data_IF_019132079219
#
_entry.id   IF_019132079219
#
_cell.length_a   1.000
_cell.length_b   1.000
_cell.length_c   1.000
_cell.angle_alpha   90.00
_cell.angle_beta   90.00
_cell.angle_gamma   90.00
#
_symmetry.space_group_name_H-M   'P 1'
#
loop_
_entity.id
_entity.type
_entity.pdbx_description
1 polymer ?
#
# COMPACT_ATOMS: atom_id res chain seq x y z
N UNK A 1 10.99 -58.62 -47.61
CA UNK A 1 11.54 -58.09 -46.23
C UNK A 1 11.91 -56.65 -45.50
N UNK A 2 11.62 -55.56 -46.41
CA UNK A 2 11.63 -54.52 -46.64
C UNK A 2 10.35 -53.80 -44.90
N UNK A 3 8.73 -54.67 -45.98
CA UNK A 3 7.65 -54.04 -45.26
C UNK A 3 7.26 -54.66 -43.90
N UNK A 4 8.24 -55.96 -43.79
CA UNK A 4 8.05 -57.15 -43.03
C UNK A 4 8.71 -55.97 -40.71
N UNK A 5 9.69 -55.46 -41.63
CA UNK A 5 11.25 -55.01 -40.64
C UNK A 5 10.38 -53.49 -40.50
N UNK A 6 9.48 -52.70 -41.20
CA UNK A 6 8.85 -51.90 -41.08
C UNK A 6 7.44 -52.14 -40.15
N UNK A 7 6.64 -53.15 -40.20
CA UNK A 7 5.25 -53.15 -39.50
C UNK A 7 5.95 -53.78 -37.87
N UNK A 8 7.12 -54.01 -38.19
CA UNK A 8 7.22 -54.81 -36.64
C UNK A 8 7.86 -53.78 -35.65
N UNK A 9 8.66 -52.73 -36.43
CA UNK A 9 9.05 -51.07 -35.93
C UNK A 9 7.78 -50.62 -35.38
N UNK A 10 7.17 -50.63 -36.35
CA UNK A 10 5.77 -49.45 -35.87
C UNK A 10 4.81 -50.22 -34.93
N UNK A 11 5.00 -51.83 -34.80
CA UNK A 11 4.11 -52.40 -33.64
C UNK A 11 5.10 -52.21 -32.04
N UNK A 12 6.68 -51.95 -32.16
CA UNK A 12 7.28 -51.48 -31.17
C UNK A 12 6.98 -50.35 -30.52
N UNK A 13 7.45 -49.57 -31.72
CA UNK A 13 6.66 -47.70 -31.11
C UNK A 13 5.61 -47.96 -30.63
N UNK A 14 4.56 -48.54 -31.01
CA UNK A 14 3.42 -48.40 -30.51
C UNK A 14 3.38 -49.06 -28.90
N UNK A 15 4.18 -50.08 -28.90
CA UNK A 15 4.10 -50.74 -27.51
C UNK A 15 4.71 -49.72 -26.15
N UNK A 16 5.63 -48.89 -26.83
CA UNK A 16 6.83 -48.09 -26.42
C UNK A 16 5.63 -47.29 -25.67
N UNK A 17 5.03 -46.78 -26.66
CA UNK A 17 4.39 -45.55 -26.83
C UNK A 17 2.93 -45.76 -26.26
N UNK A 18 1.95 -46.65 -25.84
CA UNK A 18 1.35 -46.93 -24.67
C UNK A 18 1.76 -47.28 -23.36
N UNK A 19 3.17 -47.72 -23.11
CA UNK A 19 3.83 -47.17 -22.28
C UNK A 19 3.77 -46.29 -21.48
N UNK A 20 4.72 -45.68 -22.20
CA UNK A 20 4.81 -44.17 -21.91
C UNK A 20 3.50 -43.58 -21.47
N UNK A 21 2.74 -43.45 -22.03
CA UNK A 21 1.52 -42.87 -21.79
C UNK A 21 0.52 -43.22 -20.59
N UNK A 22 1.02 -44.72 -20.29
CA UNK A 22 0.40 -45.40 -18.86
C UNK A 22 1.18 -44.49 -18.08
N UNK A 23 2.43 -44.67 -18.29
CA UNK A 23 3.48 -43.93 -17.00
C UNK A 23 2.51 -42.59 -16.47
N UNK A 24 2.81 -41.83 -17.79
CA UNK A 24 2.47 -40.46 -17.64
C UNK A 24 0.82 -40.26 -16.85
N UNK A 25 -0.28 -41.07 -17.44
CA UNK A 25 -1.65 -41.21 -16.48
C UNK A 25 -1.45 -41.66 -15.52
N UNK A 26 -0.16 -42.52 -14.73
CA UNK A 26 -0.08 -42.93 -13.59
C UNK A 26 0.52 -41.54 -12.82
N UNK A 27 1.08 -40.72 -13.52
CA UNK A 27 1.95 -39.80 -12.87
C UNK A 27 0.77 -38.79 -12.48
N UNK A 28 0.36 -38.53 -13.50
CA UNK A 28 -0.59 -37.60 -12.78
C UNK A 28 -2.08 -37.65 -11.68
N UNK A 29 -1.56 -38.82 -11.86
CA UNK A 29 -3.22 -39.31 -10.43
C UNK A 29 -2.26 -39.54 -9.46
N UNK A 30 -1.07 -39.74 -9.71
CA UNK A 30 -0.17 -39.96 -8.16
C UNK A 30 0.09 -38.45 -7.60
N UNK A 31 0.30 -37.49 -8.51
CA UNK A 31 0.11 -36.08 -8.21
C UNK A 31 -0.93 -35.75 -8.22
N UNK A 32 -2.36 -35.96 -8.08
CA UNK A 32 -3.72 -35.59 -7.72
C UNK A 32 -3.88 -36.21 -6.43
N UNK A 33 -2.91 -37.37 -5.84
CA UNK A 33 -3.11 -37.89 -4.73
C UNK A 33 -2.33 -36.96 -3.49
N UNK A 34 -1.10 -36.87 -3.75
CA UNK A 34 -0.10 -35.77 -2.98
C UNK A 34 -0.86 -34.70 -2.99
N UNK A 35 -1.57 -33.87 -3.95
CA UNK A 35 -2.48 -32.44 -3.32
C UNK A 35 -3.69 -32.84 -2.49
N UNK A 36 -4.28 -34.06 -2.75
CA UNK A 36 -5.12 -34.30 -2.19
C UNK A 36 -5.33 -34.47 -0.34
N UNK A 37 -4.00 -35.27 0.00
CA UNK A 37 -3.27 -35.40 1.05
C UNK A 37 -2.42 -34.36 1.74
N UNK A 38 -2.55 -32.97 1.00
CA UNK A 38 -1.87 -31.78 1.21
C UNK A 38 -0.47 -32.21 1.40
N UNK A 39 0.40 -33.12 0.46
CA UNK A 39 1.81 -33.43 0.82
C UNK A 39 2.77 -32.10 -0.13
N UNK A 40 1.53 -31.70 -1.10
CA UNK A 40 2.00 -31.29 -2.26
C UNK A 40 1.63 -29.26 -2.44
N UNK A 41 2.06 -28.53 -2.59
CA UNK A 41 1.83 -27.09 -2.27
C UNK A 41 0.99 -26.99 -3.85
N UNK A 42 0.39 -26.28 -4.03
CA UNK A 42 -0.27 -25.20 -4.88
C UNK A 42 0.75 -24.68 -6.29
N UNK A 43 1.48 -24.30 -5.77
CA UNK A 43 2.75 -23.74 -6.76
C UNK A 43 3.40 -24.77 -7.28
N UNK A 44 3.46 -25.71 -6.89
CA UNK A 44 4.43 -26.59 -7.59
C UNK A 44 3.69 -28.06 -8.38
N UNK A 45 2.08 -27.36 -8.66
CA UNK A 45 0.99 -28.16 -8.91
C UNK A 45 1.63 -27.95 -10.69
N UNK A 46 1.21 -29.02 -11.18
CA UNK A 46 1.27 -29.12 -12.72
C UNK A 46 0.33 -28.26 -13.78
N UNK A 47 0.65 -27.61 -14.20
CA UNK A 47 -0.64 -26.64 -15.29
C UNK A 47 -2.16 -27.90 -15.65
N UNK A 48 -1.90 -29.05 -15.87
CA UNK A 48 -2.88 -29.72 -16.07
C UNK A 48 -3.59 -30.25 -15.22
N UNK A 49 -3.39 -30.28 -13.94
CA UNK A 49 -4.56 -30.30 -12.76
C UNK A 49 -4.85 -28.65 -12.41
N UNK A 50 -4.54 -27.62 -12.68
CA UNK A 50 -5.07 -26.52 -12.81
C UNK A 50 -6.37 -26.35 -12.96
N UNK A 51 -7.06 -26.88 -13.89
CA UNK A 51 -8.15 -27.34 -14.65
C UNK A 51 -9.62 -27.84 -13.72
N UNK A 52 -8.45 -28.91 -12.84
CA UNK A 52 -9.48 -29.79 -11.82
C UNK A 52 -10.24 -28.96 -11.16
N UNK A 53 -11.63 -29.15 -10.99
CA UNK A 53 -12.24 -28.16 -9.58
C UNK A 53 -11.97 -28.04 -8.28
N UNK A 54 -11.52 -29.45 -8.00
CA UNK A 54 -11.02 -28.80 -6.36
C UNK A 54 -9.96 -28.15 -6.31
N UNK A 55 -8.66 -28.02 -7.50
CA UNK A 55 -7.83 -26.82 -7.31
C UNK A 55 -8.17 -25.27 -7.73
N UNK A 56 -9.21 -25.26 -8.59
CA UNK A 56 -10.26 -24.03 -8.88
C UNK A 56 -10.66 -23.56 -7.65
N UNK A 57 -11.44 -24.37 -7.03
CA UNK A 57 -11.96 -23.84 -5.65
C UNK A 57 -10.95 -23.29 -4.75
N UNK A 58 -9.58 -24.15 -4.88
CA UNK A 58 -8.69 -23.66 -3.33
C UNK A 58 -8.10 -22.44 -4.23
N UNK A 59 -7.70 -21.90 -5.24
CA UNK A 59 -7.14 -20.41 -6.23
C UNK A 59 -8.35 -19.44 -5.81
N UNK A 60 -9.63 -19.91 -5.78
CA UNK A 60 -10.67 -18.91 -5.31
C UNK A 60 -9.94 -18.49 -3.82
N UNK A 61 -10.73 -19.43 -3.40
CA UNK A 61 -10.19 -19.44 -1.60
C UNK A 61 -8.98 -18.48 -1.27
N UNK A 62 -7.87 -18.89 -1.98
CA UNK A 62 -6.65 -18.36 -1.42
C UNK A 62 -6.80 -16.49 -1.86
N UNK A 63 -7.42 -16.36 -3.08
CA UNK A 63 -7.13 -15.16 -3.39
C UNK A 63 -8.24 -14.47 -2.95
N UNK A 64 -9.59 -14.80 -2.10
CA UNK A 64 -10.19 -14.16 -1.06
C UNK A 64 -9.54 -13.81 -0.07
N UNK A 65 -8.49 -14.81 0.57
CA UNK A 65 -7.76 -14.44 1.31
C UNK A 65 -7.01 -13.83 1.42
N UNK A 66 -6.03 -13.51 0.02
CA UNK A 66 -5.30 -12.41 0.37
C UNK A 66 -5.89 -10.98 -0.23
N UNK A 67 -6.76 -11.17 -1.16
CA UNK A 67 -7.42 -9.69 -0.90
C UNK A 67 -7.92 -9.22 0.80
N UNK A 68 -8.29 -10.43 1.39
CA UNK A 68 -8.73 -9.97 3.21
C UNK A 68 -7.16 -9.91 3.87
N UNK A 69 -6.24 -10.06 3.44
CA UNK A 69 -5.31 -9.88 4.27
C UNK A 69 -4.77 -8.67 3.84
N UNK A 70 -4.77 -8.10 2.70
CA UNK A 70 -4.42 -6.88 2.51
C UNK A 70 -5.13 -6.23 2.71
N UNK A 71 -6.40 -6.11 2.43
CA UNK A 71 -7.58 -4.87 3.32
C UNK A 71 -7.06 -4.73 5.13
N UNK A 72 -6.92 -5.70 5.56
CA UNK A 72 -6.67 -5.79 7.14
C UNK A 72 -5.04 -5.12 7.00
N UNK A 73 -4.44 -5.40 6.60
CA UNK A 73 -3.14 -5.01 6.68
C UNK A 73 -2.91 -3.19 6.11
N UNK A 74 -3.67 -3.04 5.05
CA UNK A 74 -3.72 -1.17 4.65
C UNK A 74 -4.76 -0.76 5.73
N UNK A 75 -5.63 -1.43 6.32
CA UNK A 75 -6.42 -1.06 7.55
C UNK A 75 -5.07 -0.44 8.61
N UNK A 76 -4.53 -1.64 9.13
CA UNK A 76 -3.14 -1.12 10.01
C UNK A 76 -2.04 -0.28 9.70
N UNK A 77 -1.85 0.02 8.39
CA UNK A 77 -0.91 1.01 8.01
C UNK A 77 -2.01 2.11 8.46
N UNK A 78 -2.89 2.20 8.12
CA UNK A 78 -4.07 3.71 8.20
C UNK A 78 -4.11 3.74 9.87
N UNK A 79 -4.65 3.25 10.66
CA UNK A 79 -4.30 3.15 12.05
C UNK A 79 -2.60 3.79 12.64
N UNK A 80 -2.03 3.03 11.80
CA UNK A 80 -0.48 3.63 12.70
C UNK A 80 -0.35 4.68 12.15
N UNK A 81 -0.80 5.21 10.62
CA UNK A 81 -0.16 6.87 10.53
C UNK A 81 -1.56 7.62 11.39
N UNK A 82 -2.10 7.15 11.94
CA UNK A 82 -3.81 8.30 12.69
C UNK A 82 -2.65 8.72 14.23
N UNK A 83 -1.89 7.31 14.52
CA UNK A 83 -1.18 7.46 15.74
C UNK A 83 0.32 8.23 15.78
N UNK A 84 0.63 8.78 14.67
CA UNK A 84 1.79 9.34 14.40
C UNK A 84 2.08 10.65 15.42
N UNK A 85 3.03 9.96 16.74
CA UNK A 85 3.30 11.12 17.60
C UNK A 85 4.05 12.48 16.84
N UNK A 86 3.33 13.47 16.79
CA UNK A 86 4.03 14.56 16.17
C UNK A 86 5.31 15.39 17.08
N UNK A 87 5.31 14.72 18.33
CA UNK A 87 6.08 15.01 19.05
C UNK A 87 7.64 14.43 18.74
N UNK A 88 7.49 13.85 17.84
CA UNK A 88 8.85 12.98 17.49
C UNK A 88 9.46 13.62 15.90
N UNK A 89 8.74 14.59 15.96
CA UNK A 89 8.99 14.98 14.43
C UNK A 89 9.50 16.54 14.68
N UNK A 90 9.58 17.08 15.20
CA UNK A 90 9.88 18.03 15.65
C UNK A 90 11.80 17.71 16.28
N UNK A 91 12.17 16.54 16.53
CA UNK A 91 13.45 16.38 17.06
C UNK A 91 14.18 16.19 16.12
N UNK A 92 13.68 15.86 15.06
CA UNK A 92 14.13 15.36 13.27
C UNK A 92 14.45 16.63 12.51
N UNK A 93 13.30 17.68 12.50
CA UNK A 93 14.15 19.46 11.94
C UNK A 93 15.36 19.99 12.64
N UNK A 94 15.65 19.34 13.70
CA UNK A 94 16.86 20.47 14.47
C UNK A 94 17.92 19.76 14.17
N UNK A 95 18.41 17.98 12.87
CA UNK A 95 19.08 17.48 13.06
C UNK A 95 19.47 17.69 11.04
N UNK A 96 18.94 18.23 10.56
CA UNK A 96 18.75 18.03 9.10
C UNK A 96 19.99 19.25 8.55
N UNK A 97 20.59 20.20 9.31
CA UNK A 97 21.75 21.37 8.94
C UNK A 97 23.17 20.73 9.05
N UNK A 98 22.99 19.54 8.60
CA UNK A 98 24.83 19.04 8.68
C UNK A 98 24.71 18.27 7.12
N UNK A 99 24.96 18.80 6.49
CA UNK A 99 25.52 18.61 4.86
C UNK A 99 26.57 17.12 5.51
N UNK A 100 25.73 16.41 5.19
CA UNK A 100 25.97 14.66 5.19
C UNK A 100 26.25 14.15 3.47
N UNK A 101 27.18 14.34 2.79
CA UNK A 101 27.45 13.93 1.37
C UNK A 101 27.00 11.86 1.53
N UNK A 102 25.64 11.67 1.52
CA UNK A 102 25.42 10.33 0.86
C UNK A 102 25.80 9.73 0.26
N UNK A 103 26.86 8.89 0.23
CA UNK A 103 27.49 8.09 -0.79
C UNK A 103 26.94 6.39 -0.73
N UNK A 104 26.00 7.20 -2.18
CA UNK A 104 24.96 6.31 -2.74
C UNK A 104 26.52 5.10 -3.63
N UNK A 105 25.66 3.70 -3.53
CA UNK A 105 26.17 2.59 -3.53
C UNK A 105 25.45 2.68 -5.63
N UNK A 106 27.24 1.94 -6.40
CA UNK A 106 26.51 1.23 -7.80
C UNK A 106 25.42 0.64 -8.07
N UNK A 107 24.46 1.02 -8.49
CA UNK A 107 23.35 0.02 -8.69
C UNK A 107 22.35 0.34 -8.18
N UNK A 108 21.69 1.37 -7.87
CA UNK A 108 20.22 2.07 -7.54
C UNK A 108 19.60 2.72 -8.74
N UNK A 109 19.81 3.01 -9.44
CA UNK A 109 18.98 3.80 -10.77
C UNK A 109 18.05 4.30 -11.17
N UNK A 110 16.89 3.08 -10.75
CA UNK A 110 15.34 2.63 -11.22
C UNK A 110 14.73 3.48 -9.84
N UNK A 111 15.72 3.77 -8.23
CA UNK A 111 14.92 4.08 -7.32
C UNK A 111 15.03 5.59 -7.23
N UNK A 112 16.23 6.16 -7.96
CA UNK A 112 16.25 7.70 -8.07
C UNK A 112 15.45 8.10 -9.59
N UNK A 113 15.03 7.46 -10.26
CA UNK A 113 13.66 8.06 -11.05
C UNK A 113 12.88 8.06 -10.41
N UNK A 114 12.22 7.33 -9.49
CA UNK A 114 10.79 7.04 -8.41
C UNK A 114 11.05 7.83 -7.65
N UNK A 115 12.46 8.47 -6.93
CA UNK A 115 12.63 9.68 -6.18
C UNK A 115 12.32 11.38 -6.89
N UNK A 116 12.71 11.20 -7.94
CA UNK A 116 12.56 12.06 -9.00
C UNK A 116 11.26 12.29 -8.99
N UNK A 117 10.58 11.79 -10.10
CA UNK A 117 9.29 11.88 -9.99
C UNK A 117 8.62 12.34 -8.61
N UNK A 118 8.42 11.69 -7.50
CA UNK A 118 7.88 11.98 -6.19
C UNK A 118 8.03 13.51 -5.81
N UNK A 119 9.51 14.25 -5.98
CA UNK A 119 9.99 15.18 -5.54
C UNK A 119 9.65 16.51 -7.07
N UNK A 120 9.29 16.03 -8.02
CA UNK A 120 8.00 16.70 -8.99
C UNK A 120 6.84 16.61 -8.38
N UNK A 121 6.23 15.70 -7.78
CA UNK A 121 4.42 15.52 -7.92
C UNK A 121 4.59 16.23 -6.39
N UNK A 122 5.39 16.55 -5.42
CA UNK A 122 5.84 17.42 -4.26
C UNK A 122 5.41 18.78 -4.61
N UNK A 123 6.71 19.39 -5.38
CA UNK A 123 6.80 21.06 -5.64
C UNK A 123 5.30 21.55 -6.32
N UNK A 124 4.31 20.22 -7.08
CA UNK A 124 2.99 20.65 -7.65
C UNK A 124 2.34 20.99 -6.21
N UNK A 125 2.65 20.22 -5.33
CA UNK A 125 1.65 20.44 -3.63
C UNK A 125 1.98 21.13 -2.81
N UNK A 126 2.60 21.67 -3.31
CA UNK A 126 3.59 22.82 -1.95
C UNK A 126 2.81 24.06 -2.41
N UNK A 127 1.70 24.64 -1.61
CA UNK A 127 0.99 25.65 -1.43
C UNK A 127 2.28 26.78 -1.12
N UNK A 128 2.72 27.47 -1.86
CA UNK A 128 3.59 28.66 -1.27
C UNK A 128 3.06 29.70 -0.63
N UNK A 129 3.45 30.20 0.60
CA UNK A 129 3.09 30.80 1.65
C UNK A 129 2.12 32.35 0.78
N UNK A 130 2.38 32.42 -0.01
CA UNK A 130 1.90 33.65 -0.68
C UNK A 130 0.48 33.18 -0.86
N UNK A 131 0.53 32.09 -1.40
CA UNK A 131 -0.88 31.02 -2.18
C UNK A 131 -1.45 31.07 -0.56
N UNK A 132 -1.22 30.28 0.57
CA UNK A 132 -1.31 30.03 1.58
C UNK A 132 -2.50 31.31 2.22
N UNK A 133 -1.80 32.41 2.15
CA UNK A 133 -2.25 33.47 2.77
C UNK A 133 -3.80 34.12 1.87
N UNK A 134 -3.73 34.21 0.58
CA UNK A 134 -4.65 33.67 -0.56
C UNK A 134 -5.57 33.11 -0.69
N UNK A 135 -5.59 31.90 0.06
CA UNK A 135 -6.71 30.96 0.40
C UNK A 135 -7.01 30.70 1.12
N UNK A 136 -6.44 31.46 2.78
CA UNK A 136 -6.41 31.10 4.09
C UNK A 136 -7.27 32.72 4.14
N UNK A 137 -8.93 32.03 4.74
CA UNK A 137 -9.85 33.50 5.13
C UNK A 137 -9.06 33.51 6.55
N UNK A 138 -9.15 35.17 6.04
CA UNK A 138 -8.95 35.60 7.90
C UNK A 138 -10.09 37.09 8.03
N UNK A 139 -10.69 36.98 8.97
CA UNK A 139 -11.83 37.71 9.27
C UNK A 139 -11.20 38.98 9.37
N UNK A 140 -11.72 40.37 8.83
CA UNK A 140 -11.26 41.31 8.62
C UNK A 140 -10.92 41.87 9.90
N UNK A 141 -11.44 41.87 10.98
CA UNK A 141 -11.49 42.23 12.15
C UNK A 141 -10.21 41.99 13.05
N UNK A 142 -9.74 40.45 12.65
CA UNK A 142 -8.10 39.85 12.86
C UNK A 142 -7.22 40.76 12.07
N UNK A 143 -7.35 41.07 10.84
CA UNK A 143 -6.45 41.59 9.78
C UNK A 143 -6.38 42.72 10.65
N UNK A 144 -6.98 43.81 10.85
CA UNK A 144 -6.95 45.05 11.23
C UNK A 144 -6.03 44.92 12.69
N UNK A 145 -6.26 43.82 13.55
CA UNK A 145 -5.29 43.52 14.74
C UNK A 145 -3.95 43.36 14.04
N UNK A 146 -3.87 42.55 13.34
CA UNK A 146 -2.30 42.69 12.79
C UNK A 146 -1.48 43.72 12.38
N UNK A 147 -2.43 44.86 11.94
CA UNK A 147 -1.82 46.19 11.39
C UNK A 147 -1.96 47.29 12.44
N UNK A 148 -2.11 47.12 13.99
CA UNK A 148 -2.47 47.83 14.45
C UNK A 148 -0.84 48.17 15.03
N UNK A 149 0.02 49.55 15.08
CA UNK A 149 1.00 49.84 15.61
C UNK A 149 1.49 49.84 17.66
N UNK A 150 0.12 50.49 17.92
CA UNK A 150 -0.06 50.71 19.58
C UNK A 150 -0.73 49.84 20.47
N UNK A 151 -0.06 48.96 21.36
CA UNK A 151 -0.30 48.04 22.01
C UNK A 151 -2.23 47.83 22.87
N UNK A 152 -2.40 49.47 22.92
CA UNK A 152 -3.38 49.66 23.83
C UNK A 152 -4.81 49.40 22.68
N UNK A 153 -4.37 49.99 21.64
CA UNK A 153 -5.73 49.91 20.41
C UNK A 153 -5.80 48.12 20.37
N UNK A 154 -4.69 47.80 20.00
CA UNK A 154 -4.34 46.04 20.15
C UNK A 154 -5.67 45.11 20.99
N UNK A 155 -4.95 45.97 22.31
CA UNK A 155 -5.72 44.77 23.14
C UNK A 155 -7.35 45.36 23.27
N UNK A 156 -7.80 46.53 22.75
CA UNK A 156 -9.41 47.15 23.13
C UNK A 156 -9.73 46.28 22.11
N UNK A 157 -9.35 45.95 20.39
CA UNK A 157 -9.91 45.22 19.43
C UNK A 157 -10.25 43.77 19.59
N UNK A 158 -8.61 43.44 20.59
CA UNK A 158 -9.20 41.94 20.86
C UNK A 158 -10.13 41.17 21.92
N UNK A 159 -10.41 42.53 22.82
CA UNK A 159 -11.57 42.08 23.68
C UNK A 159 -12.82 42.05 23.37
N UNK A 160 -12.92 43.27 22.10
CA UNK A 160 -13.94 42.95 21.15
C UNK A 160 -14.46 41.75 20.27
N UNK A 161 -13.11 41.74 19.90
CA UNK A 161 -13.05 40.12 18.82
C UNK A 161 -13.36 39.06 19.84
N UNK A 162 -13.01 39.10 21.15
CA UNK A 162 -13.04 37.73 22.52
C UNK A 162 -14.61 37.34 23.12
N UNK A 163 -14.87 38.82 23.33
CA UNK A 163 -16.21 39.29 23.78
C UNK A 163 -17.45 38.67 23.70
N UNK A 164 -17.65 38.46 22.07
CA UNK A 164 -18.37 38.02 21.45
C UNK A 164 -18.89 36.41 21.09
N UNK A 165 -17.64 35.82 22.03
CA UNK A 165 -17.28 34.39 21.60
C UNK A 165 -18.03 33.68 23.20
N UNK A 166 -17.94 34.45 24.25
CA UNK A 166 -18.04 34.13 25.75
C UNK A 166 -19.34 34.10 26.74
N UNK A 167 -20.51 34.74 25.51
CA UNK A 167 -21.85 35.02 26.07
C UNK A 167 -22.81 34.20 26.01
N UNK A 168 -22.89 33.43 24.79
CA UNK A 168 -23.48 32.28 24.46
C UNK A 168 -23.39 30.96 24.91
N UNK A 169 -23.05 30.82 25.94
CA UNK A 169 -22.35 29.64 26.53
C UNK A 169 -22.55 28.95 27.98
N UNK A 170 -23.29 29.53 29.04
CA UNK A 170 -23.59 28.56 29.74
C UNK A 170 -25.05 28.75 30.95
N UNK A 171 -25.55 28.03 31.03
CA UNK A 171 -26.67 28.71 31.94
C UNK A 171 -26.06 28.39 33.49
N UNK A 172 -25.94 29.39 34.42
CA UNK A 172 -25.33 29.12 35.70
C UNK A 172 -26.75 29.05 36.72
N UNK A 173 -27.11 27.54 36.54
CA UNK A 173 -28.07 26.88 37.45
C UNK A 173 -28.14 25.76 37.98
N UNK A 174 -26.89 25.26 38.73
CA UNK A 174 -26.78 24.65 39.27
C UNK A 174 -25.62 24.19 40.18
N UNK A 175 -25.41 24.65 41.60
CA UNK A 175 -25.05 23.88 42.58
C UNK A 175 -25.86 24.29 43.85
N UNK A 176 -25.72 23.12 44.58
CA UNK A 176 -26.58 23.42 46.04
C UNK A 176 -26.39 24.25 47.51
#
# INVERSE_FOLDING_TARGET
MQELQKRLREDHEETVDKGIHNIELQEVEREKRLILDGKMSLEDAPAELSRHPVFRVTQQVRKILDERKYKAESSKIKRKIKDFDYDLLEDLDTRMDSKSEINVPPGMDKNLSNLQEIYYDLEDQVITEADYNRIKYEDPLVKQLKSLETVDEMYALADTIVGHVTSSCVPKDRIL
#
